data_IF_516586841607
#
_entry.id   IF_516586841607
#
_cell.length_a   1.000
_cell.length_b   1.000
_cell.length_c   1.000
_cell.angle_alpha   90.00
_cell.angle_beta   90.00
_cell.angle_gamma   90.00
#
_symmetry.space_group_name_H-M   'P 1'
#
loop_
_entity.id
_entity.type
_entity.pdbx_description
1 polymer ?
#
# COMPACT_ATOMS: atom_id res chain seq x y z
N UNK A 1 -20.01 -5.60 -53.27
CA UNK A 1 -19.22 -5.31 -52.09
C UNK A 1 -19.26 -5.59 -50.92
N UNK A 2 -19.02 -6.87 -50.02
CA UNK A 2 -19.01 -7.20 -49.08
C UNK A 2 -17.89 -6.57 -48.22
N UNK A 3 -18.06 -5.84 -47.41
CA UNK A 3 -17.53 -5.44 -46.43
C UNK A 3 -17.27 -6.51 -45.25
N UNK A 4 -15.89 -7.34 -44.66
CA UNK A 4 -15.67 -8.27 -43.84
C UNK A 4 -14.80 -7.35 -42.93
N UNK A 5 -15.45 -7.40 -41.63
CA UNK A 5 -14.59 -7.12 -40.33
C UNK A 5 -13.24 -6.82 -40.20
N UNK A 6 -12.89 -5.58 -39.10
CA UNK A 6 -12.09 -5.83 -38.03
C UNK A 6 -12.06 -5.06 -37.19
N UNK A 7 -13.28 -6.18 -36.56
CA UNK A 7 -13.03 -5.56 -34.95
C UNK A 7 -11.73 -6.26 -34.17
N UNK A 8 -10.55 -5.93 -33.75
CA UNK A 8 -9.56 -5.51 -33.15
C UNK A 8 -9.50 -6.48 -31.28
N UNK A 9 -9.81 -7.72 -31.22
CA UNK A 9 -9.25 -8.33 -30.21
C UNK A 9 -8.41 -8.05 -29.68
N UNK A 10 -8.95 -7.06 -28.51
CA UNK A 10 -7.59 -6.68 -27.40
C UNK A 10 -7.27 -8.10 -27.09
N UNK A 11 -5.71 -8.44 -26.70
CA UNK A 11 -5.50 -9.48 -26.45
C UNK A 11 -5.20 -9.17 -25.02
N UNK A 12 -6.27 -9.64 -23.94
CA UNK A 12 -6.01 -9.51 -22.98
C UNK A 12 -4.82 -10.74 -22.32
N UNK A 13 -3.86 -10.31 -22.11
CA UNK A 13 -2.45 -11.17 -21.37
C UNK A 13 -3.35 -12.00 -20.05
N UNK A 14 -3.44 -12.74 -19.60
CA UNK A 14 -3.94 -13.70 -18.33
C UNK A 14 -3.05 -13.37 -17.67
N UNK A 15 -3.92 -12.80 -16.22
CA UNK A 15 -3.27 -12.44 -14.44
C UNK A 15 -2.22 -13.64 -14.13
N UNK A 16 -1.16 -13.11 -13.69
CA UNK A 16 -0.20 -14.04 -13.52
C UNK A 16 -0.88 -14.49 -12.14
N UNK A 17 -1.22 -16.03 -11.67
CA UNK A 17 -1.89 -16.28 -10.42
C UNK A 17 -0.86 -16.26 -9.15
N UNK A 18 0.52 -15.71 -9.67
CA UNK A 18 1.45 -15.87 -8.54
C UNK A 18 1.17 -13.52 -8.01
N UNK A 19 1.46 -13.39 -7.01
CA UNK A 19 1.33 -12.19 -6.63
C UNK A 19 2.69 -11.62 -7.37
N UNK A 20 2.46 -10.52 -7.60
CA UNK A 20 3.99 -9.53 -7.91
C UNK A 20 4.36 -8.51 -6.43
N UNK A 21 5.25 -9.19 -5.66
CA UNK A 21 5.80 -8.65 -4.52
C UNK A 21 6.59 -7.09 -4.53
N UNK A 22 6.83 -7.33 -5.81
CA UNK A 22 7.81 -5.95 -6.09
C UNK A 22 7.17 -5.02 -5.65
N UNK A 23 6.06 -4.54 -6.14
CA UNK A 23 4.65 -3.42 -6.39
C UNK A 23 4.63 -3.36 -5.14
N UNK A 24 4.08 -4.32 -4.07
CA UNK A 24 4.38 -3.85 -2.54
C UNK A 24 5.70 -2.96 -1.77
N UNK A 25 6.62 -3.61 -2.64
CA UNK A 25 8.18 -3.42 -2.38
C UNK A 25 8.73 -1.72 -2.50
N UNK A 26 8.72 -1.73 -3.80
CA UNK A 26 8.39 -0.56 -4.42
C UNK A 26 7.60 0.53 -3.76
N UNK A 27 5.94 0.29 -3.63
CA UNK A 27 5.34 1.20 -3.02
C UNK A 27 5.79 1.93 -1.41
N UNK A 28 6.43 0.49 -0.45
CA UNK A 28 6.93 1.27 1.06
C UNK A 28 7.91 2.12 0.70
N UNK A 29 8.87 1.46 -0.16
CA UNK A 29 10.16 2.37 -0.34
C UNK A 29 9.88 3.93 -0.72
N UNK A 30 8.92 4.03 -1.87
CA UNK A 30 8.55 5.56 -1.51
C UNK A 30 7.73 6.53 -1.34
N UNK A 31 7.38 5.18 -0.09
CA UNK A 31 6.74 6.02 0.82
C UNK A 31 7.37 6.60 2.00
N UNK A 32 8.79 5.96 2.02
CA UNK A 32 10.06 6.31 2.83
C UNK A 32 10.59 7.83 2.31
N UNK A 33 10.67 7.84 1.25
CA UNK A 33 11.24 9.17 0.41
C UNK A 33 9.85 10.05 0.87
N UNK A 34 8.58 9.55 0.01
CA UNK A 34 7.94 10.76 0.54
C UNK A 34 7.69 11.76 1.67
N UNK A 35 7.59 10.60 2.97
CA UNK A 35 7.74 11.38 4.22
C UNK A 35 9.13 11.60 4.70
N UNK A 36 10.15 11.37 3.90
CA UNK A 36 11.28 12.11 4.56
C UNK A 36 11.59 13.75 4.01
N UNK A 37 10.90 13.64 2.63
CA UNK A 37 10.93 15.36 2.14
C UNK A 37 9.45 16.37 2.40
N UNK A 38 8.63 15.40 3.70
CA UNK A 38 7.27 16.57 3.96
C UNK A 38 7.43 17.13 4.74
N UNK A 39 7.29 18.78 3.78
CA UNK A 39 7.39 19.77 4.92
C UNK A 39 5.76 21.09 5.03
N UNK A 40 5.15 19.87 4.86
CA UNK A 40 3.64 20.41 5.05
C UNK A 40 2.62 19.49 5.42
N UNK A 41 1.75 19.38 5.89
CA UNK A 41 0.30 18.61 6.20
C UNK A 41 -0.33 17.99 5.12
N UNK A 42 -0.46 18.70 3.57
CA UNK A 42 -0.92 18.89 2.49
C UNK A 42 0.00 17.62 1.88
N UNK A 43 -0.66 16.47 1.75
CA UNK A 43 -1.24 15.80 2.66
C UNK A 43 -1.06 14.39 2.32
N UNK A 44 -0.72 13.47 2.98
CA UNK A 44 -0.82 11.70 2.61
C UNK A 44 -1.86 11.09 1.76
N UNK A 45 -3.37 12.06 2.39
CA UNK A 45 -4.07 11.10 1.19
C UNK A 45 -4.06 11.80 -0.45
N UNK A 46 -3.51 13.11 -0.61
CA UNK A 46 -3.12 13.25 -1.76
C UNK A 46 -1.70 12.61 -2.82
N UNK A 47 -1.17 12.16 -2.00
CA UNK A 47 0.29 11.23 -2.34
C UNK A 47 -0.65 9.98 -3.08
N UNK A 48 -1.32 9.42 -2.15
CA UNK A 48 -1.86 7.91 -2.13
C UNK A 48 -2.90 8.23 -2.94
N UNK A 49 -3.74 9.01 -3.17
CA UNK A 49 -4.84 9.35 -4.33
C UNK A 49 -4.11 8.96 -5.86
N UNK A 50 -2.97 9.83 -5.84
CA UNK A 50 -2.02 9.61 -7.34
C UNK A 50 -1.45 8.26 -7.81
N UNK A 51 -1.48 7.57 -6.67
CA UNK A 51 -1.21 6.15 -7.09
C UNK A 51 -1.37 5.36 -7.51
N UNK A 52 -0.74 4.86 -8.80
CA UNK A 52 -1.58 3.53 -9.73
C UNK A 52 -1.55 2.01 -9.19
N UNK A 53 -0.73 1.85 -8.39
CA UNK A 53 -0.51 0.48 -7.37
C UNK A 53 -1.03 -0.20 -6.41
N UNK A 54 -1.89 1.47 -6.36
CA UNK A 54 -2.99 0.55 -4.60
C UNK A 54 -4.40 0.98 -5.06
N UNK A 55 -4.98 0.05 -4.25
CA UNK A 55 -6.59 -0.35 -4.85
C UNK A 55 -7.32 0.61 -4.25
N UNK A 56 -8.08 1.11 -4.68
CA UNK A 56 -9.13 2.05 -4.09
C UNK A 56 -9.85 2.37 -2.91
N UNK A 57 -9.87 0.88 -2.36
CA UNK A 57 -10.23 0.13 -1.30
C UNK A 57 -9.15 0.73 -0.23
N UNK A 58 -7.90 0.70 -0.70
CA UNK A 58 -6.78 1.28 0.86
C UNK A 58 -7.07 2.95 0.74
N UNK A 59 -7.35 3.23 -0.38
CA UNK A 59 -7.51 4.83 -0.68
C UNK A 59 -8.64 5.58 0.68
N UNK A 60 -9.73 4.37 0.14
CA UNK A 60 -11.03 4.59 1.11
C UNK A 60 -10.50 4.96 2.32
N UNK A 61 -10.12 3.32 2.84
CA UNK A 61 -10.09 2.97 4.01
C UNK A 61 -8.81 3.94 4.81
N UNK A 62 -7.87 4.40 4.09
CA UNK A 62 -7.07 5.72 4.81
C UNK A 62 -7.66 6.99 5.19
N UNK A 63 -8.74 7.28 4.17
CA UNK A 63 -9.35 8.37 4.46
C UNK A 63 -10.44 8.39 5.46
N UNK A 64 -11.11 6.95 5.53
CA UNK A 64 -12.23 6.83 6.90
C UNK A 64 -11.63 6.79 8.09
N UNK A 65 -10.15 6.38 8.21
CA UNK A 65 -9.31 6.28 9.42
C UNK A 65 -9.24 8.23 9.86
N UNK A 66 -8.84 8.29 8.77
CA UNK A 66 -7.92 9.88 8.89
C UNK A 66 -9.18 10.62 9.40
N UNK A 67 -10.60 10.61 8.56
CA UNK A 67 -11.93 11.04 9.08
C UNK A 67 -12.45 11.06 10.35
N UNK A 68 -11.85 9.46 11.01
CA UNK A 68 -12.88 9.06 12.06
C UNK A 68 -11.80 10.02 13.37
N UNK A 69 -10.14 9.78 12.90
CA UNK A 69 -9.48 10.48 13.86
C UNK A 69 -9.77 12.18 13.96
N UNK A 70 -9.77 12.88 12.99
CA UNK A 70 -10.35 14.44 13.11
C UNK A 70 -11.76 14.33 13.70
N UNK A 71 -12.48 13.74 13.79
CA UNK A 71 -14.26 13.47 14.63
C UNK A 71 -13.73 13.20 16.17
N UNK A 72 -12.87 12.49 16.62
CA UNK A 72 -12.89 12.30 17.42
C UNK A 72 -11.37 12.89 18.32
N UNK A 73 -10.74 13.87 18.11
CA UNK A 73 -9.46 14.51 18.42
C UNK A 73 -8.76 15.44 17.71
N UNK A 74 -8.88 16.73 17.41
CA UNK A 74 -9.15 17.03 16.14
C UNK A 74 -7.04 17.79 16.59
N UNK A 75 -6.85 17.91 17.85
CA UNK A 75 -5.19 18.90 18.20
C UNK A 75 -4.08 17.42 18.53
N UNK A 76 -4.22 16.00 18.67
CA UNK A 76 -3.18 15.09 18.73
C UNK A 76 -2.99 13.90 17.71
N UNK A 77 -3.58 14.12 16.85
CA UNK A 77 -3.57 13.58 15.67
C UNK A 77 -3.66 12.11 16.20
N UNK A 78 -2.98 11.03 15.41
CA UNK A 78 -3.04 9.56 15.84
C UNK A 78 -1.87 9.40 16.78
N UNK A 79 -0.35 10.02 16.56
CA UNK A 79 0.65 9.54 17.28
C UNK A 79 1.04 8.55 16.96
N UNK A 80 0.81 8.34 15.07
CA UNK A 80 1.66 7.19 14.81
C UNK A 80 1.15 6.92 13.52
N UNK A 81 2.55 6.83 12.63
CA UNK A 81 1.92 6.96 10.93
C UNK A 81 1.28 5.48 10.54
N UNK A 82 0.12 5.57 9.99
CA UNK A 82 -0.79 4.62 9.51
C UNK A 82 -0.93 3.52 8.54
N UNK A 83 0.16 3.89 8.05
CA UNK A 83 0.84 3.31 6.65
C UNK A 83 2.01 2.07 7.78
N UNK A 84 3.06 2.73 8.04
CA UNK A 84 4.13 2.07 9.02
C UNK A 84 3.66 1.70 10.65
N UNK A 85 2.61 1.53 10.84
CA UNK A 85 2.18 1.43 12.42
C UNK A 85 2.98 1.61 13.44
N UNK A 86 3.43 2.83 13.01
CA UNK A 86 4.87 3.09 14.30
C UNK A 86 5.00 4.69 14.24
N UNK A 87 6.22 5.27 15.01
CA UNK A 87 6.58 6.75 15.03
C UNK A 87 7.56 6.69 14.18
N UNK A 88 8.37 5.86 14.70
CA UNK A 88 9.53 5.96 13.52
C UNK A 88 9.82 5.10 12.55
N UNK A 89 10.72 5.07 11.70
CA UNK A 89 10.89 4.39 10.43
C UNK A 89 12.46 3.84 9.88
N UNK A 90 12.69 2.33 9.75
CA UNK A 90 14.07 2.53 8.49
C UNK A 90 13.89 3.49 7.93
N UNK A 91 15.59 3.19 7.04
CA UNK A 91 15.94 4.01 5.56
C UNK A 91 15.41 3.14 4.51
N UNK A 92 15.04 1.91 4.80
CA UNK A 92 14.76 1.11 3.61
C UNK A 92 14.15 0.06 3.94
N UNK A 93 13.17 -0.70 3.29
CA UNK A 93 12.82 -2.07 3.69
C UNK A 93 13.62 -2.96 2.36
N UNK A 94 13.73 -3.93 3.10
CA UNK A 94 13.74 -5.08 2.14
C UNK A 94 12.98 -6.26 2.27
N UNK A 95 12.59 -7.02 1.41
CA UNK A 95 11.51 -8.58 1.56
C UNK A 95 12.35 -9.43 2.49
N UNK A 96 11.31 -9.78 3.89
CA UNK A 96 10.90 -10.86 4.79
C UNK A 96 10.83 -12.13 4.33
N UNK A 97 9.47 -12.18 4.11
CA UNK A 97 8.64 -13.14 4.26
C UNK A 97 7.53 -13.18 2.80
N UNK A 98 6.71 -14.20 2.63
CA UNK A 98 5.65 -13.93 1.77
C UNK A 98 4.52 -15.25 2.16
N UNK A 99 3.52 -14.86 1.99
CA UNK A 99 2.15 -15.66 2.48
C UNK A 99 0.57 -15.44 1.81
N UNK A 100 0.73 -16.23 0.74
CA UNK A 100 -0.27 -16.14 -0.40
C UNK A 100 -0.70 -14.31 -1.08
N UNK A 101 -1.35 -13.60 -0.18
CA UNK A 101 -1.61 -12.51 -0.76
C UNK A 101 -0.50 -11.37 0.22
N UNK A 102 0.06 -11.77 0.88
CA UNK A 102 0.61 -11.15 1.88
C UNK A 102 1.86 -10.83 2.03
N UNK A 103 2.84 -10.42 2.52
CA UNK A 103 3.96 -9.91 2.64
C UNK A 103 4.32 -9.44 3.63
N UNK A 104 5.64 -9.71 4.10
CA UNK A 104 6.22 -9.03 5.64
C UNK A 104 8.12 -8.99 4.41
N UNK A 105 7.97 -7.00 5.12
CA UNK A 105 9.62 -6.66 5.00
C UNK A 105 10.00 -6.09 6.48
N UNK A 106 11.01 -6.10 5.41
CA UNK A 106 12.08 -5.48 7.07
C UNK A 106 13.00 -4.23 7.04
N UNK A 107 13.48 -3.75 7.60
CA UNK A 107 14.52 -2.62 7.35
C UNK A 107 15.56 -3.10 7.02
N UNK A 108 15.95 -2.51 6.04
CA UNK A 108 17.46 -2.96 5.70
C UNK A 108 18.18 -2.32 6.77
N UNK A 109 18.55 -1.40 7.68
CA UNK A 109 19.38 -1.13 8.73
C UNK A 109 18.55 -1.12 10.22
N UNK A 110 17.49 -1.83 10.21
CA UNK A 110 17.12 -2.26 11.64
C UNK A 110 16.16 -3.34 11.30
N UNK A 111 16.49 -4.42 11.26
CA UNK A 111 15.98 -5.69 10.60
C UNK A 111 14.70 -6.23 11.47
N UNK A 112 14.45 -5.91 13.02
CA UNK A 112 13.15 -5.68 13.91
C UNK A 112 12.28 -5.12 13.97
N UNK A 113 12.27 -4.32 12.81
CA UNK A 113 11.42 -3.33 12.27
C UNK A 113 10.63 -3.92 11.10
N UNK A 114 9.42 -4.57 11.27
CA UNK A 114 8.69 -4.90 9.92
C UNK A 114 7.70 -4.53 10.13
N UNK A 115 7.36 -4.78 8.53
CA UNK A 115 5.74 -4.45 8.71
C UNK A 115 5.31 -5.84 7.56
N UNK A 116 4.01 -5.94 7.49
CA UNK A 116 3.16 -6.69 6.69
C UNK A 116 2.16 -5.75 5.71
N UNK A 117 2.55 -5.97 4.59
CA UNK A 117 1.55 -5.39 3.69
C UNK A 117 0.28 -6.45 2.84
N UNK A 118 -0.24 -6.23 2.40
CA UNK A 118 -1.26 -7.24 1.23
C UNK A 118 -1.42 -6.64 0.17
N UNK A 119 -1.94 -7.08 -1.00
CA UNK A 119 -1.93 -7.25 -2.07
C UNK A 119 -3.23 -7.70 -2.65
N UNK A 120 -3.79 -7.28 -3.76
CA UNK A 120 -4.84 -7.64 -4.45
C UNK A 120 -5.30 -7.69 -6.13
N UNK A 121 -5.52 -8.72 -6.52
CA UNK A 121 -5.68 -9.07 -7.80
C UNK A 121 -6.81 -7.88 -8.62
N UNK A 122 -6.82 -6.87 -9.28
CA UNK A 122 -7.20 -5.56 -9.83
C UNK A 122 -7.39 -5.50 -11.35
N UNK A 123 -7.70 -5.76 -12.17
CA UNK A 123 -7.90 -5.27 -13.31
C UNK A 123 -6.44 -5.62 -14.44
N UNK A 124 -6.52 -7.46 -14.36
CA UNK A 124 -5.32 -8.14 -14.31
C UNK A 124 -3.85 -7.55 -13.49
N UNK A 125 -3.70 -6.71 -12.80
CA UNK A 125 -2.53 -6.50 -12.27
C UNK A 125 -2.82 -6.77 -10.44
N UNK A 126 -1.73 -6.91 -9.55
CA UNK A 126 -1.25 -6.94 -8.32
C UNK A 126 -0.79 -5.14 -7.78
N UNK A 127 -1.78 -4.95 -7.08
CA UNK A 127 -2.45 -3.71 -5.93
C UNK A 127 -2.17 -4.13 -4.90
N UNK A 128 -1.42 -3.04 -3.96
CA UNK A 128 -1.36 -2.85 -3.01
C UNK A 128 -2.51 -2.61 -1.79
N UNK A 129 -3.07 -3.45 -1.60
CA UNK A 129 -4.72 -3.01 -0.73
C UNK A 129 -4.49 -3.00 0.81
N UNK A 130 -3.17 -3.21 1.00
CA UNK A 130 -3.37 -3.05 2.55
C UNK A 130 -1.66 -2.94 3.24
N UNK A 131 -1.66 -2.11 4.41
CA UNK A 131 -0.20 -1.79 4.87
C UNK A 131 -0.63 -1.48 6.44
N UNK A 132 0.42 -1.84 7.01
CA UNK A 132 0.28 -1.10 8.40
C UNK A 132 -1.19 -1.15 9.25
N UNK A 133 -2.45 -0.83 9.63
CA UNK A 133 -3.40 -1.08 9.90
C UNK A 133 -4.21 -0.82 8.93
N UNK A 134 -3.88 -0.12 7.71
CA UNK A 134 -4.99 0.26 6.52
C UNK A 134 -5.27 -1.23 5.91
N UNK A 135 -6.73 -1.95 6.07
CA UNK A 135 -6.66 -3.09 5.24
C UNK A 135 -6.44 -4.36 5.63
N UNK A 136 -5.39 -4.36 6.79
CA UNK A 136 -4.64 -5.61 7.64
C UNK A 136 -5.57 -5.99 8.61
N UNK A 137 -5.40 -6.99 8.68
CA UNK A 137 -6.55 -7.83 9.99
C UNK A 137 -5.19 -8.03 10.90
N UNK A 138 -5.98 -7.52 12.50
CA UNK A 138 -5.01 -7.47 13.40
C UNK A 138 -4.27 -8.52 13.56
N UNK A 139 -4.84 -9.83 13.21
CA UNK A 139 -3.48 -10.92 13.57
C UNK A 139 -2.68 -11.28 12.39
N UNK A 140 -2.73 -10.54 11.69
CA UNK A 140 -1.56 -10.55 10.55
C UNK A 140 -0.73 -9.58 10.66
N UNK A 141 -0.84 -7.78 11.74
CA UNK A 141 -0.47 -6.97 11.97
C UNK A 141 1.09 -7.44 12.90
N UNK A 142 2.08 -6.84 12.66
CA UNK A 142 2.77 -7.05 13.61
C UNK A 142 3.15 -6.38 14.94
N UNK A 143 3.04 -7.60 16.21
CA UNK A 143 2.94 -6.87 17.14
C UNK A 143 4.36 -5.67 17.21
N UNK A 144 3.86 -4.53 17.81
CA UNK A 144 4.77 -3.87 18.26
C UNK A 144 4.85 -4.02 19.77
#
# INVERSE_FOLDING_TARGET
MTDSKKESSKTTTPLSSEPNYEVAIQFINDYLDFINDLESEIALIDWISKRNDVTVEFKNELKRIIDKAKKNDFELGLGFDLILDAQDNPNEFELDKTDSEFLIVKGKDWPDFRLTLKLKPEDNKWLVDGAGIINIPENKRIKR
#
